data_IF_188235627093
#
_entry.id   IF_188235627093
#
_cell.length_a   1.000
_cell.length_b   1.000
_cell.length_c   1.000
_cell.angle_alpha   90.00
_cell.angle_beta   90.00
_cell.angle_gamma   90.00
#
_symmetry.space_group_name_H-M   'P 1'
#
loop_
_entity.id
_entity.type
_entity.pdbx_description
1 polymer ?
#
# COMPACT_ATOMS: atom_id res chain seq x y z
N UNK A 1 -16.21 -17.17 4.41
CA UNK A 1 -15.17 -16.42 5.02
C UNK A 1 -13.99 -17.55 4.17
N UNK A 2 -13.01 -16.80 3.14
CA UNK A 2 -12.00 -16.93 2.30
C UNK A 2 -10.97 -17.66 3.49
N UNK A 3 -10.34 -19.06 3.20
CA UNK A 3 -9.69 -20.11 3.76
C UNK A 3 -8.19 -19.17 3.61
N UNK A 4 -8.40 -18.37 3.18
CA UNK A 4 -6.69 -17.62 2.92
C UNK A 4 -6.59 -16.23 4.06
N UNK A 5 -7.44 -16.11 4.13
CA UNK A 5 -8.31 -14.98 5.10
C UNK A 5 -7.67 -15.29 6.96
N UNK A 6 -8.44 -16.84 6.97
CA UNK A 6 -8.11 -17.40 8.61
C UNK A 6 -6.43 -17.66 8.62
N UNK A 7 -5.83 -18.11 7.36
CA UNK A 7 -4.38 -18.65 7.09
C UNK A 7 -3.69 -17.23 7.78
N UNK A 8 -3.61 -16.26 7.03
CA UNK A 8 -3.31 -14.78 7.30
C UNK A 8 -3.84 -14.19 8.70
N UNK A 9 -4.78 -14.34 9.40
CA UNK A 9 -5.32 -14.25 10.47
C UNK A 9 -4.30 -15.13 12.03
N UNK A 10 -4.14 -16.16 11.92
CA UNK A 10 -3.89 -16.71 12.74
C UNK A 10 -2.56 -16.68 12.31
N UNK A 11 -2.28 -16.44 11.38
CA UNK A 11 -0.33 -16.34 11.30
C UNK A 11 0.65 -17.73 10.63
N UNK A 12 -0.62 -18.23 10.17
CA UNK A 12 0.27 -19.73 9.38
C UNK A 12 0.94 -19.48 8.06
N UNK A 13 -0.02 -17.95 7.70
CA UNK A 13 1.06 -17.38 5.82
C UNK A 13 1.11 -15.84 6.33
N UNK A 14 2.15 -15.28 5.92
CA UNK A 14 3.00 -14.29 5.96
C UNK A 14 1.99 -13.26 4.55
N UNK A 15 1.57 -12.63 4.71
CA UNK A 15 0.94 -11.39 3.79
C UNK A 15 2.15 -11.07 2.93
N UNK A 16 3.31 -10.87 3.10
CA UNK A 16 4.74 -10.53 2.29
C UNK A 16 4.61 -11.78 1.20
N UNK A 17 4.41 -13.03 1.48
CA UNK A 17 4.87 -14.14 0.34
C UNK A 17 3.47 -14.40 -0.19
N UNK A 18 2.27 -13.46 0.25
CA UNK A 18 1.45 -14.08 -0.73
C UNK A 18 1.32 -13.45 -2.51
N UNK A 19 1.14 -14.28 -3.32
CA UNK A 19 1.29 -13.46 -5.13
C UNK A 19 0.18 -11.98 -4.60
N UNK A 20 0.32 -11.46 -6.34
CA UNK A 20 -0.95 -10.23 -6.58
C UNK A 20 -2.28 -11.49 -6.63
N UNK A 21 -2.55 -12.25 -7.23
CA UNK A 21 -3.84 -13.01 -7.49
C UNK A 21 -4.23 -13.36 -5.94
N UNK A 22 -3.76 -13.63 -5.13
CA UNK A 22 -3.73 -14.17 -3.80
C UNK A 22 -4.29 -12.91 -2.71
N UNK A 23 -3.29 -11.28 -3.28
CA UNK A 23 -3.80 -10.21 -2.13
C UNK A 23 -5.30 -9.76 -2.66
N UNK A 24 -5.77 -10.14 -4.27
CA UNK A 24 -6.70 -9.24 -4.88
C UNK A 24 -8.20 -10.05 -4.78
N UNK A 25 -7.31 -10.81 -3.71
CA UNK A 25 -9.01 -11.41 -2.87
C UNK A 25 -9.40 -10.51 -1.89
N UNK A 26 -8.54 -9.94 -1.08
CA UNK A 26 -8.62 -9.84 0.52
C UNK A 26 -9.60 -8.15 0.15
N UNK A 27 -10.38 -8.33 1.30
CA UNK A 27 -10.58 -6.77 1.03
C UNK A 27 -9.81 -5.75 1.29
N UNK A 28 -10.20 -4.71 0.99
CA UNK A 28 -9.32 -3.55 1.29
C UNK A 28 -9.84 -3.06 3.11
N UNK A 29 -10.55 -3.56 3.56
CA UNK A 29 -10.72 -3.05 4.81
C UNK A 29 -9.66 -4.30 5.92
N UNK A 30 -9.08 -5.19 5.13
CA UNK A 30 -8.12 -5.77 5.94
C UNK A 30 -6.95 -5.35 6.05
N UNK A 31 -6.37 -4.76 4.76
CA UNK A 31 -5.18 -4.02 4.75
C UNK A 31 -5.03 -2.77 5.88
N UNK A 32 -6.37 -2.30 5.86
CA UNK A 32 -6.60 -1.20 6.90
C UNK A 32 -6.79 -1.64 8.44
N UNK A 33 -7.14 -2.94 8.83
CA UNK A 33 -7.12 -3.08 9.98
C UNK A 33 -6.26 -3.78 10.52
N UNK A 34 -5.26 -4.53 9.77
CA UNK A 34 -4.38 -5.91 10.40
C UNK A 34 -3.29 -5.63 9.28
N UNK A 35 -2.97 -5.00 9.08
CA UNK A 35 -1.53 -4.95 7.98
C UNK A 35 -0.67 -3.67 8.00
N UNK A 36 0.09 -3.81 9.19
CA UNK A 36 1.03 -2.41 9.32
C UNK A 36 1.72 -1.60 8.35
N UNK A 37 2.58 -0.71 8.56
CA UNK A 37 2.92 0.19 7.47
C UNK A 37 4.28 0.24 6.29
N UNK A 38 4.75 -0.95 7.29
CA UNK A 38 6.23 -1.25 6.93
C UNK A 38 5.55 -2.81 6.32
N UNK A 39 5.00 -3.64 6.18
CA UNK A 39 4.12 -4.91 5.70
C UNK A 39 3.00 -4.21 4.60
N UNK A 40 2.79 -3.27 4.53
CA UNK A 40 1.99 -2.27 3.72
C UNK A 40 2.74 -1.98 2.79
N UNK A 41 4.13 -1.89 2.82
CA UNK A 41 4.76 -1.05 1.90
C UNK A 41 5.55 -1.91 1.16
N UNK A 42 5.87 -2.90 1.66
CA UNK A 42 6.26 -3.93 0.95
C UNK A 42 5.89 -5.11 0.11
N UNK A 43 4.02 -5.11 -0.03
CA UNK A 43 3.34 -5.58 -0.59
C UNK A 43 2.69 -4.62 -1.28
N UNK A 44 3.32 -3.38 -1.39
CA UNK A 44 2.47 -2.31 -2.14
C UNK A 44 2.21 -2.63 -3.51
N UNK A 45 3.22 -2.76 -4.30
CA UNK A 45 3.59 -3.07 -5.97
C UNK A 45 2.48 -4.40 -5.94
N UNK A 46 2.62 -5.53 -5.46
CA UNK A 46 1.58 -6.53 -5.75
C UNK A 46 0.19 -6.34 -5.34
N UNK A 47 -0.26 -5.09 -4.80
CA UNK A 47 -1.62 -4.68 -4.69
C UNK A 47 -2.29 -4.48 -5.96
N UNK A 48 -3.56 -4.71 -5.91
CA UNK A 48 -4.73 -4.36 -6.86
C UNK A 48 -4.78 -3.11 -7.12
N UNK A 49 -5.22 -2.46 -8.09
CA UNK A 49 -5.59 -1.34 -8.50
C UNK A 49 -6.05 -0.26 -7.81
N UNK A 50 -7.23 -1.07 -7.30
CA UNK A 50 -8.33 -0.12 -6.40
C UNK A 50 -7.69 -0.16 -4.65
N UNK A 51 -7.20 -1.28 -4.67
CA UNK A 51 -6.27 -0.97 -3.13
C UNK A 51 -5.43 0.61 -2.93
N UNK A 52 -4.39 0.24 -4.36
CA UNK A 52 -3.47 1.09 -4.33
C UNK A 52 -4.24 2.64 -4.71
N UNK A 53 -5.22 2.86 -5.27
CA UNK A 53 -6.08 3.90 -5.21
C UNK A 53 -6.71 4.61 -4.14
N UNK A 54 -6.68 3.27 -2.49
CA UNK A 54 -7.63 3.79 -1.97
C UNK A 54 -6.63 5.09 -1.00
N UNK A 55 -7.50 6.22 -0.52
CA UNK A 55 -6.83 7.25 0.35
C UNK A 55 -6.10 6.96 1.61
N UNK A 56 -6.92 5.71 2.62
CA UNK A 56 -6.36 5.11 3.77
C UNK A 56 -5.74 4.59 3.54
N UNK A 57 -5.11 3.24 2.92
CA UNK A 57 -4.06 2.60 2.28
C UNK A 57 -2.73 3.44 2.30
N UNK A 58 -3.18 4.62 1.15
CA UNK A 58 -1.80 5.31 0.98
C UNK A 58 -1.15 6.34 2.15
N UNK A 59 -2.13 6.55 3.51
CA UNK A 59 -2.21 7.47 4.38
C UNK A 59 -1.08 7.04 4.96
N UNK A 60 -1.49 5.39 4.97
CA UNK A 60 -0.72 4.50 6.36
C UNK A 60 0.60 4.16 5.60
N UNK A 61 1.24 4.63 4.60
CA UNK A 61 2.27 3.91 3.77
C UNK A 61 3.31 4.91 4.61
N UNK A 62 4.78 4.44 4.73
CA UNK A 62 5.52 5.29 5.90
C UNK A 62 6.24 6.34 4.85
N UNK A 63 6.03 6.48 3.18
CA UNK A 63 6.48 7.35 2.41
C UNK A 63 4.74 8.14 1.90
N UNK A 64 3.85 8.41 2.65
CA UNK A 64 3.03 9.44 2.25
C UNK A 64 3.27 10.95 2.40
N UNK A 65 4.78 11.16 3.17
CA UNK A 65 5.20 12.15 2.89
C UNK A 65 5.33 13.35 1.22
N UNK A 66 4.90 12.53 0.25
CA UNK A 66 5.23 12.87 -1.08
C UNK A 66 4.14 13.05 -1.95
N UNK A 67 3.02 12.67 -1.29
CA UNK A 67 1.54 12.76 -1.89
C UNK A 67 0.56 14.05 -1.63
N UNK A 68 0.75 14.61 -0.64
CA UNK A 68 -0.07 15.47 0.14
C UNK A 68 0.41 15.76 1.47
N UNK A 69 1.49 16.06 1.36
CA UNK A 69 1.90 17.93 2.07
C UNK A 69 1.55 19.02 1.76
N UNK A 70 0.52 19.95 3.01
CA UNK A 70 -0.35 21.00 2.36
C UNK A 70 0.45 21.63 2.04
N UNK A 71 1.86 22.04 3.11
CA UNK A 71 3.05 23.13 2.14
C UNK A 71 2.97 23.11 0.53
N UNK A 72 2.81 21.71 -0.47
CA UNK A 72 3.21 21.74 -1.31
C UNK A 72 1.91 21.73 -2.21
N UNK A 73 1.02 22.40 -2.13
CA UNK A 73 -0.64 22.66 -2.58
C UNK A 73 -0.38 23.78 -3.01
N UNK A 74 1.13 24.68 -3.15
CA UNK A 74 1.76 26.01 -3.33
C UNK A 74 1.93 25.85 -5.16
N UNK A 75 1.89 25.23 -5.64
CA UNK A 75 2.31 25.00 -7.06
C UNK A 75 0.55 24.89 -7.74
N UNK A 76 0.33 26.10 -7.99
CA UNK A 76 -0.46 26.25 -9.06
C UNK A 76 -0.84 25.99 -10.43
N UNK A 77 0.05 24.97 -10.81
CA UNK A 77 0.02 24.65 -12.32
C UNK A 77 0.66 23.63 -12.63
N UNK A 78 0.25 22.18 -11.62
CA UNK A 78 0.28 21.18 -12.11
C UNK A 78 0.21 20.96 -10.78
N UNK A 79 0.11 18.95 -11.22
CA UNK A 79 -0.32 17.75 -10.16
C UNK A 79 1.33 17.52 -9.60
N UNK A 80 1.39 17.37 -8.30
CA UNK A 80 2.86 17.25 -7.76
C UNK A 80 3.22 16.41 -7.82
N UNK A 81 4.46 16.31 -8.63
CA UNK A 81 5.83 15.24 -9.08
C UNK A 81 6.11 14.70 -8.03
N UNK A 82 5.09 13.07 -8.31
CA UNK A 82 5.48 11.91 -7.79
C UNK A 82 7.24 12.44 -6.77
N UNK A 83 7.74 11.82 -5.96
CA UNK A 83 8.89 11.87 -5.35
C UNK A 83 9.36 10.52 -6.62
N UNK A 84 9.76 10.68 -7.35
CA UNK A 84 10.91 9.58 -8.26
C UNK A 84 12.16 9.22 -7.08
N UNK A 85 12.73 9.98 -6.09
CA UNK A 85 13.69 9.72 -5.24
C UNK A 85 13.59 9.39 -4.62
N UNK A 86 12.75 8.46 -3.83
CA UNK A 86 12.24 8.16 -2.24
C UNK A 86 12.55 6.45 -2.56
N UNK A 87 13.47 6.31 -1.92
CA UNK A 87 14.66 4.96 -2.24
C UNK A 87 13.37 3.90 -1.90
N UNK A 88 12.34 4.12 -0.43
CA UNK A 88 11.32 3.44 0.37
C UNK A 88 10.10 3.35 -1.31
N UNK A 89 9.73 4.09 -1.55
CA UNK A 89 8.87 4.53 -2.48
C UNK A 89 9.28 3.61 -4.04
N UNK A 90 10.17 4.02 -4.56
CA UNK A 90 10.91 3.23 -5.62
C UNK A 90 11.20 1.67 -5.16
N UNK A 91 11.62 1.26 -4.41
CA UNK A 91 11.40 -0.13 -3.79
C UNK A 91 10.27 -0.90 -3.82
N UNK A 92 8.97 0.01 -3.63
CA UNK A 92 7.95 -0.67 -3.24
C UNK A 92 6.63 -0.72 -4.80
N UNK A 93 7.45 0.44 -5.49
CA UNK A 93 6.78 0.54 -7.15
C UNK A 93 7.52 -0.71 -8.23
N UNK A 94 8.94 -0.87 -8.01
CA UNK A 94 9.64 -1.90 -8.78
C UNK A 94 9.70 -3.58 -8.14
N UNK A 95 9.10 -3.29 -7.15
CA UNK A 95 8.73 -5.04 -7.00
C UNK A 95 7.06 -5.45 -7.90
#
# INVERSE_FOLDING_TARGET
MCDQLLKLLSGEKNIEDCSADELKDLPIGFFLQYVDSTTLLNIWGKLPLECRKDFGLQTRLPCFMHYNRPDWRTQVDGPPSSQNTCYFCIKALTK
#
